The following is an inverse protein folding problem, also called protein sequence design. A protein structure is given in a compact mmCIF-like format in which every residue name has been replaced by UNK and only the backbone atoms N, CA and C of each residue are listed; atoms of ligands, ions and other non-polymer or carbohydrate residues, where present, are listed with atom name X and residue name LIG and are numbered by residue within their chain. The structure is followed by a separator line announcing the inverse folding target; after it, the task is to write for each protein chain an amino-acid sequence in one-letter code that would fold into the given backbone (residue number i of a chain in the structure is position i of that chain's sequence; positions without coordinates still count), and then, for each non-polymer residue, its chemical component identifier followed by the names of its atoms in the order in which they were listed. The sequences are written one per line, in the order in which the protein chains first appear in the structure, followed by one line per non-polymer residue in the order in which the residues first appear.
data_IF_563060690087
#
_entry.id   IF_563060690087
#
_cell.length_a   1.000
_cell.length_b   1.000
_cell.length_c   1.000
_cell.angle_alpha   90.00
_cell.angle_beta   90.00
_cell.angle_gamma   90.00
#
_symmetry.space_group_name_H-M   'P 1'
#
loop_
_entity.id
_entity.type
_entity.pdbx_description
1 polymer ?
#
# COMPACT_ATOMS: atom_id res chain seq x y z
N UNK A 1 -32.36 -3.53 -11.43
CA UNK A 1 -32.01 -2.38 -11.16
C UNK A 1 -30.44 -2.71 -11.77
N UNK A 2 -30.65 -1.65 -13.05
CA UNK A 2 -29.36 -1.58 -13.75
C UNK A 2 -28.47 -1.00 -12.41
N UNK A 3 -27.29 -2.03 -12.24
CA UNK A 3 -26.07 -2.18 -11.28
C UNK A 3 -25.05 -1.09 -11.83
N UNK A 4 -24.44 -0.49 -11.59
CA UNK A 4 -23.20 0.50 -11.77
C UNK A 4 -22.32 -0.10 -12.87
N UNK A 5 -22.15 -0.32 -13.64
CA UNK A 5 -21.08 -1.51 -14.88
C UNK A 5 -20.09 -0.61 -14.95
N UNK A 6 -18.47 -0.95 -14.97
CA UNK A 6 -17.19 -0.93 -14.99
C UNK A 6 -17.35 0.41 -16.17
N UNK A 7 -17.99 -0.30 -17.19
CA UNK A 7 -17.85 0.28 -18.81
C UNK A 7 -18.34 1.42 -18.29
N UNK A 8 -19.58 1.76 -17.69
CA UNK A 8 -20.21 3.24 -17.12
C UNK A 8 -19.10 3.98 -16.67
N UNK A 9 -18.16 3.53 -15.72
CA UNK A 9 -17.41 4.33 -14.65
C UNK A 9 -16.35 4.73 -15.82
N UNK A 10 -15.89 4.14 -16.64
CA UNK A 10 -14.64 4.60 -17.82
C UNK A 10 -15.29 5.49 -18.69
N UNK A 11 -16.41 5.53 -19.52
CA UNK A 11 -16.67 6.21 -19.94
C UNK A 11 -17.31 7.85 -18.88
N UNK A 12 -17.55 7.77 -17.78
CA UNK A 12 -17.25 8.91 -17.41
C UNK A 12 -16.33 9.38 -17.00
N UNK A 13 -15.44 8.45 -16.16
CA UNK A 13 -13.95 9.04 -16.04
C UNK A 13 -13.41 10.09 -17.15
N UNK A 14 -13.56 9.40 -18.28
CA UNK A 14 -13.03 9.59 -19.94
C UNK A 14 -13.28 11.34 -19.90
N UNK A 15 -14.93 11.66 -19.82
CA UNK A 15 -15.56 12.78 -19.73
C UNK A 15 -14.67 13.64 -18.87
N UNK A 16 -14.28 13.39 -17.13
CA UNK A 16 -13.69 14.19 -16.12
C UNK A 16 -12.53 14.08 -16.71
N UNK A 17 -11.61 13.54 -17.20
CA UNK A 17 -10.29 13.84 -17.49
C UNK A 17 -10.32 14.70 -18.84
N UNK A 18 -11.18 14.84 -19.88
CA UNK A 18 -11.99 16.02 -21.22
C UNK A 18 -11.83 17.06 -20.39
N UNK A 19 -12.60 17.22 -19.17
CA UNK A 19 -13.23 18.75 -18.86
C UNK A 19 -12.04 19.28 -18.09
N UNK A 20 -11.59 18.27 -17.11
CA UNK A 20 -10.27 18.68 -16.14
C UNK A 20 -9.06 18.80 -16.77
N UNK A 21 -8.38 18.61 -17.83
CA UNK A 21 -7.52 17.93 -18.25
C UNK A 21 -6.67 17.09 -17.41
N UNK A 22 -5.54 16.16 -17.80
CA UNK A 22 -4.86 15.64 -17.25
C UNK A 22 -3.64 15.91 -16.48
N UNK A 23 -3.53 17.49 -16.44
CA UNK A 23 -2.81 17.76 -15.70
C UNK A 23 -2.98 18.45 -14.13
N UNK A 24 -4.47 18.61 -14.16
CA UNK A 24 -4.93 18.68 -12.56
C UNK A 24 -4.82 17.36 -12.23
N UNK A 25 -5.80 16.50 -12.85
CA UNK A 25 -6.06 15.11 -12.40
C UNK A 25 -4.66 14.25 -12.39
N UNK A 26 -3.39 14.56 -12.84
CA UNK A 26 -1.66 14.09 -12.14
C UNK A 26 -1.43 14.87 -10.67
N UNK A 27 -1.80 15.70 -10.45
CA UNK A 27 -1.06 16.66 -9.18
C UNK A 27 -2.46 16.04 -8.20
N UNK A 28 -3.42 16.22 -7.96
CA UNK A 28 -4.43 15.64 -7.49
C UNK A 28 -4.53 14.23 -6.86
N UNK A 29 -4.26 13.51 -7.97
CA UNK A 29 -4.37 12.14 -8.29
C UNK A 29 -2.82 11.08 -7.25
N UNK A 30 -1.98 12.14 -7.76
CA UNK A 30 -0.51 12.05 -7.29
C UNK A 30 -0.86 11.84 -5.07
N UNK A 31 -1.22 13.19 -4.96
CA UNK A 31 -1.61 13.46 -3.63
C UNK A 31 -2.63 12.21 -2.93
N UNK A 32 -3.59 12.64 -3.55
CA UNK A 32 -5.19 11.03 -2.98
C UNK A 32 -4.18 9.95 -3.15
N UNK A 33 -3.46 9.43 -4.32
CA UNK A 33 -2.65 7.97 -4.57
C UNK A 33 -1.38 8.03 -3.50
N UNK A 34 -1.09 8.96 -2.60
CA UNK A 34 -0.16 8.41 -1.99
C UNK A 34 -0.73 8.11 -0.57
N UNK A 35 -2.05 8.87 0.02
CA UNK A 35 -2.52 9.06 0.85
C UNK A 35 -2.97 7.39 1.05
N UNK A 36 -3.86 7.11 0.04
CA UNK A 36 -4.77 5.64 0.01
C UNK A 36 -3.67 4.36 0.01
N UNK A 37 -2.69 4.89 -0.80
CA UNK A 37 -1.37 3.64 -0.61
C UNK A 37 -0.70 3.45 0.49
N UNK A 38 -0.58 4.64 1.45
CA UNK A 38 0.02 4.65 2.97
C UNK A 38 -1.01 3.78 3.96
N UNK A 39 -2.41 4.16 3.22
CA UNK A 39 -3.67 3.68 4.36
C UNK A 39 -3.79 2.16 3.88
N UNK A 40 -3.73 1.28 2.71
CA UNK A 40 -3.49 0.26 1.92
C UNK A 40 -2.31 -0.38 2.72
N UNK A 41 -1.29 0.10 2.79
CA UNK A 41 -0.09 -0.25 3.57
C UNK A 41 -0.35 -0.40 4.91
N UNK A 42 -1.10 0.23 5.79
CA UNK A 42 -0.93 0.13 7.27
C UNK A 42 -1.88 -0.89 7.41
N UNK A 43 -3.06 -0.94 7.22
CA UNK A 43 -4.19 -2.24 7.17
C UNK A 43 -3.71 -3.47 6.35
N UNK A 44 -2.45 -3.40 5.39
CA UNK A 44 -2.34 -4.83 5.41
C UNK A 44 -1.08 -5.18 6.21
N UNK A 45 -0.05 -4.04 6.72
CA UNK A 45 0.99 -4.41 8.10
C UNK A 45 0.11 -4.60 9.25
N UNK A 46 -1.04 -4.34 9.57
CA UNK A 46 -1.95 -4.67 10.65
C UNK A 46 -2.49 -6.06 10.74
N UNK A 47 -2.54 -6.42 8.95
CA UNK A 47 -2.98 -8.28 9.24
C UNK A 47 -1.86 -8.91 9.33
N UNK A 48 -0.24 -8.37 8.33
CA UNK A 48 0.70 -9.23 8.22
C UNK A 48 1.53 -9.36 10.13
N UNK A 49 1.61 -8.50 10.49
CA UNK A 49 2.00 -8.51 11.86
C UNK A 49 1.48 -9.40 12.94
N UNK A 50 0.58 -10.12 12.75
CA UNK A 50 0.23 -11.48 13.08
C UNK A 50 0.72 -12.58 12.54
N UNK A 51 1.89 -12.23 11.33
CA UNK A 51 2.37 -13.95 11.01
C UNK A 51 4.12 -13.99 11.65
N UNK A 52 4.82 -12.83 12.18
CA UNK A 52 6.50 -12.10 12.31
C UNK A 52 6.67 -11.79 13.32
N UNK A 53 6.14 -11.96 14.38
CA UNK A 53 7.18 -11.60 16.01
C UNK A 53 7.55 -13.19 16.08
N UNK A 54 8.71 -13.92 15.57
CA UNK A 54 9.33 -14.66 16.54
C UNK A 54 10.80 -13.32 16.80
N UNK A 55 11.19 -12.62 17.64
CA UNK A 55 12.31 -12.04 18.14
C UNK A 55 13.39 -12.68 17.28
N UNK A 56 14.24 -12.25 16.87
CA UNK A 56 15.56 -12.91 16.33
C UNK A 56 16.68 -12.57 17.66
N UNK A 57 16.90 -13.98 18.55
CA UNK A 57 17.71 -13.55 19.69
C UNK A 57 19.14 -13.73 19.23
N UNK A 58 19.60 -12.85 19.25
CA UNK A 58 21.45 -12.24 19.14
C UNK A 58 21.96 -13.29 19.81
N UNK A 59 22.40 -14.57 19.06
CA UNK A 59 23.16 -15.20 19.39
C UNK A 59 24.85 -14.75 19.89
N UNK A 60 25.04 -13.79 20.53
CA UNK A 60 26.09 -13.56 20.79
C UNK A 60 26.40 -13.87 22.19
N UNK A 61 26.79 -15.50 22.39
CA UNK A 61 27.71 -16.07 23.30
C UNK A 61 28.62 -17.68 23.57
N UNK A 62 29.42 -17.13 22.20
CA UNK A 62 30.34 -18.58 22.18
C UNK A 62 31.57 -17.71 22.79
N UNK A 63 31.78 -18.06 24.21
CA UNK A 63 32.87 -17.51 24.78
C UNK A 63 33.82 -19.21 24.87
N UNK A 64 34.90 -18.35 24.18
CA UNK A 64 35.91 -18.70 24.31
C UNK A 64 36.05 -20.21 25.80
N UNK A 65 35.85 -21.22 25.39
CA UNK A 65 36.28 -22.52 26.20
C UNK A 65 36.28 -23.40 25.54
N UNK A 66 37.12 -24.03 24.60
CA UNK A 66 37.59 -25.57 24.42
C UNK A 66 38.94 -25.51 24.28
N UNK A 67 40.76 -24.63 24.90
CA UNK A 67 41.57 -24.96 24.84
C UNK A 67 42.18 -25.04 26.42
N UNK A 68 41.71 -26.61 26.56
CA UNK A 68 42.41 -27.39 27.81
C UNK A 68 41.80 -28.77 27.37
#
# INVERSE_FOLDING_TARGET
MEGISIAKLLVIGALIVLLFGTNKLRSLGGDLGAAIKGFKKAMNDDQTTAKTQTPEEPAALNDVRNKE
#
